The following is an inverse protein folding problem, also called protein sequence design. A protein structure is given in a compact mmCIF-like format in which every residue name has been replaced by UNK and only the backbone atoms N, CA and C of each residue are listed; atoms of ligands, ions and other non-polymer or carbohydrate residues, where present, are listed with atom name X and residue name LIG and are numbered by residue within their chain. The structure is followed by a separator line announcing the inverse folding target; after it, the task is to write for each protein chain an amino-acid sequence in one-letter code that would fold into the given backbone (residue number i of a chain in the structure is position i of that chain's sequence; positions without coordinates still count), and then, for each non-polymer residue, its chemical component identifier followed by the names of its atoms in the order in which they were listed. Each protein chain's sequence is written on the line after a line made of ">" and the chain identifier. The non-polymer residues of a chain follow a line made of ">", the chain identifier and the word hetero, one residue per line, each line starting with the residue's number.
data_IF_949408915257
#
_entry.id   IF_949408915257
#
_cell.length_a   1.000
_cell.length_b   1.000
_cell.length_c   1.000
_cell.angle_alpha   90.00
_cell.angle_beta   90.00
_cell.angle_gamma   90.00
#
_symmetry.space_group_name_H-M   'P 1'
#
loop_
_entity.id
_entity.type
_entity.pdbx_description
1 polymer ?
#
# COMPACT_ATOMS: atom_id res chain seq x y z
N UNK A 1 20.12 -11.83 8.99
CA UNK A 1 20.05 -10.06 9.34
C UNK A 1 19.64 -9.40 8.09
N UNK A 2 18.24 -9.71 7.87
CA UNK A 2 17.52 -9.46 7.18
C UNK A 2 16.50 -8.36 8.23
N UNK A 3 16.37 -7.28 8.48
CA UNK A 3 14.99 -6.16 8.32
C UNK A 3 15.42 -5.04 9.37
N UNK A 4 17.05 -4.73 8.87
CA UNK A 4 17.38 -3.18 9.22
C UNK A 4 16.44 -1.52 8.32
N UNK A 5 16.25 -2.67 7.21
CA UNK A 5 15.72 -1.54 6.56
C UNK A 5 14.28 -1.12 6.13
N UNK A 6 13.38 -1.94 6.61
CA UNK A 6 12.23 -1.89 7.21
C UNK A 6 11.99 -0.86 8.42
N UNK A 7 12.36 -1.85 9.18
CA UNK A 7 12.76 -1.17 10.76
C UNK A 7 12.77 0.34 11.09
N UNK A 8 13.92 0.81 9.96
CA UNK A 8 14.32 2.57 9.81
C UNK A 8 13.00 3.31 9.39
N UNK A 9 12.59 2.63 8.00
CA UNK A 9 11.53 3.02 7.62
C UNK A 9 10.26 3.29 8.04
N UNK A 10 10.16 2.48 8.81
CA UNK A 10 9.11 2.75 9.95
C UNK A 10 8.89 3.49 10.65
N UNK A 11 10.30 4.09 10.85
CA UNK A 11 10.55 4.81 11.97
C UNK A 11 10.51 6.51 11.33
N UNK A 12 10.47 6.46 9.90
CA UNK A 12 10.94 7.54 8.97
C UNK A 12 9.63 8.21 8.97
N UNK A 13 9.10 9.97 8.99
CA UNK A 13 8.44 10.30 8.47
C UNK A 13 8.35 10.19 6.34
N UNK A 14 6.99 9.65 6.24
CA UNK A 14 6.65 9.68 4.89
C UNK A 14 7.58 11.06 4.01
N UNK A 15 7.36 12.48 4.41
CA UNK A 15 7.60 13.72 3.59
C UNK A 15 9.43 13.30 3.41
N UNK A 16 9.84 12.76 4.29
CA UNK A 16 11.72 13.04 4.32
C UNK A 16 11.99 11.57 3.14
N UNK A 17 11.16 10.67 3.42
CA UNK A 17 10.99 9.63 1.73
C UNK A 17 10.72 10.81 1.03
N UNK A 18 9.69 11.51 0.36
CA UNK A 18 9.24 11.59 -0.53
C UNK A 18 10.57 12.99 -1.21
N UNK A 19 11.10 13.96 -0.12
CA UNK A 19 12.03 14.49 -0.48
C UNK A 19 13.32 14.27 -0.96
N UNK A 20 13.69 12.85 -0.32
CA UNK A 20 14.94 12.18 -0.85
C UNK A 20 15.04 11.96 -1.75
N UNK A 21 13.61 11.00 -2.75
CA UNK A 21 13.19 10.11 -3.37
C UNK A 21 13.08 11.52 -4.81
N UNK A 22 12.62 12.31 -4.45
CA UNK A 22 12.42 13.55 -5.53
C UNK A 22 14.05 14.56 -5.57
N UNK A 23 14.92 14.52 -4.82
CA UNK A 23 16.08 14.79 -4.77
C UNK A 23 17.31 13.77 -5.90
N UNK A 24 16.67 12.68 -5.63
CA UNK A 24 17.50 11.74 -6.41
C UNK A 24 16.71 11.36 -8.02
N UNK A 25 15.52 12.24 -8.11
CA UNK A 25 14.94 12.12 -9.38
C UNK A 25 13.76 11.09 -9.84
N UNK A 26 13.73 10.39 -8.68
CA UNK A 26 12.63 9.65 -8.79
C UNK A 26 11.26 10.46 -8.33
N UNK A 27 9.96 10.75 -9.21
CA UNK A 27 9.19 11.28 -9.01
C UNK A 27 8.16 10.19 -9.13
N UNK A 28 6.94 10.90 -9.13
CA UNK A 28 5.26 10.10 -8.82
C UNK A 28 6.03 8.85 -7.70
N UNK A 29 5.92 9.08 -6.67
CA UNK A 29 6.24 8.13 -5.58
C UNK A 29 5.14 8.65 -4.87
N UNK A 30 3.92 8.81 -4.54
CA UNK A 30 2.87 9.37 -3.87
C UNK A 30 1.62 8.47 -4.66
N UNK A 31 0.96 8.11 -3.53
CA UNK A 31 -0.69 7.69 -4.03
C UNK A 31 -1.31 8.89 -4.08
N UNK A 32 -2.68 8.37 -5.25
CA UNK A 32 -3.40 9.22 -5.48
C UNK A 32 -4.14 9.62 -3.76
N UNK A 33 -4.66 11.46 -3.54
CA UNK A 33 -4.85 11.49 -2.22
C UNK A 33 -6.26 11.08 -2.05
N UNK A 34 -7.15 10.80 -2.63
CA UNK A 34 -8.41 10.24 -2.67
C UNK A 34 -7.93 8.22 -1.67
N UNK A 35 -6.87 7.86 -1.60
CA UNK A 35 -6.75 6.71 -1.12
C UNK A 35 -6.06 7.47 0.76
N UNK A 36 -6.75 7.42 1.55
CA UNK A 36 -6.84 7.73 3.19
C UNK A 36 -6.52 6.95 4.18
N UNK A 37 -5.73 7.04 5.31
CA UNK A 37 -5.70 5.67 6.07
C UNK A 37 -7.15 5.69 6.71
N UNK A 38 -7.54 4.76 7.22
CA UNK A 38 -8.53 4.64 8.10
C UNK A 38 -8.27 4.41 9.74
N UNK A 39 -7.16 4.60 9.95
CA UNK A 39 -5.96 4.73 11.07
C UNK A 39 -4.88 5.44 11.09
N UNK A 40 -4.93 6.60 11.40
CA UNK A 40 -4.18 8.05 10.81
C UNK A 40 -2.98 7.86 12.04
N UNK A 41 -3.13 6.53 13.20
CA UNK A 41 -1.91 6.49 14.30
C UNK A 41 -0.98 5.50 14.04
N UNK A 42 -1.55 4.90 13.08
CA UNK A 42 -0.71 3.25 12.31
C UNK A 42 0.47 3.90 11.20
N UNK A 43 1.52 3.85 11.55
CA UNK A 43 2.59 3.84 10.32
C UNK A 43 2.86 2.24 9.79
N UNK A 44 3.33 1.95 8.39
CA UNK A 44 3.62 0.85 7.86
C UNK A 44 4.71 0.90 6.78
N UNK A 45 5.22 0.11 6.99
CA UNK A 45 6.86 0.12 5.90
C UNK A 45 6.78 -1.51 5.77
N UNK A 46 7.00 -2.05 4.80
CA UNK A 46 7.11 -3.08 4.33
C UNK A 46 7.83 -3.30 2.58
N UNK A 47 7.60 -4.92 2.38
CA UNK A 47 7.28 -5.13 0.53
C UNK A 47 6.18 -5.17 0.20
N UNK A 48 6.06 -4.49 -0.94
CA UNK A 48 4.36 -4.29 -1.70
C UNK A 48 3.95 -5.31 -1.76
N UNK A 49 3.46 -5.51 -1.86
CA UNK A 49 2.68 -6.67 -2.53
C UNK A 49 1.73 -6.46 -3.28
N UNK A 50 1.18 -6.56 -4.70
CA UNK A 50 0.19 -5.95 -5.07
C UNK A 50 -1.02 -7.01 -6.24
N UNK A 51 -2.21 -6.63 -5.73
CA UNK A 51 -3.30 -7.19 -6.32
C UNK A 51 -4.27 -6.25 -7.04
N UNK A 52 -4.59 -6.63 -8.37
CA UNK A 52 -5.80 -5.85 -9.28
C UNK A 52 -6.82 -6.88 -9.40
N UNK A 53 -8.17 -6.16 -9.04
CA UNK A 53 -9.30 -6.93 -8.98
C UNK A 53 -9.80 -6.22 -10.39
N UNK A 54 -11.45 -6.43 -11.00
CA UNK A 54 -11.79 -5.87 -11.70
C UNK A 54 -13.41 -6.67 -10.93
N UNK A 55 -14.86 -5.93 -11.65
CA UNK A 55 -15.65 -6.77 -11.12
C UNK A 55 -16.40 -7.73 -12.13
N UNK A 56 -16.35 -8.91 -12.09
CA UNK A 56 -17.62 -9.55 -12.93
C UNK A 56 -18.69 -10.10 -12.64
N UNK A 57 -19.58 -9.23 -13.73
CA UNK A 57 -20.35 -9.19 -13.67
C UNK A 57 -21.43 -10.52 -14.45
N UNK A 58 -20.74 -11.71 -14.71
CA UNK A 58 -20.87 -12.97 -14.67
C UNK A 58 -21.35 -14.09 -13.97
N UNK A 59 -20.62 -13.47 -12.19
CA UNK A 59 -20.98 -13.87 -11.32
C UNK A 59 -22.11 -13.50 -10.25
N UNK A 60 -23.10 -14.45 -9.93
CA UNK A 60 -24.08 -14.10 -9.18
C UNK A 60 -23.41 -13.70 -7.58
N UNK A 61 -24.74 -13.05 -7.26
CA UNK A 61 -23.83 -12.60 -5.59
C UNK A 61 -23.56 -13.66 -4.49
N UNK A 62 -24.63 -14.61 -4.92
CA UNK A 62 -24.22 -16.16 -3.69
C UNK A 62 -22.85 -16.98 -3.72
N UNK A 63 -22.84 -16.89 -5.38
CA UNK A 63 -21.84 -17.34 -5.35
C UNK A 63 -20.15 -16.94 -5.48
N UNK A 64 -20.53 -15.13 -5.56
CA UNK A 64 -19.28 -14.21 -5.22
C UNK A 64 -19.05 -14.95 -3.70
N UNK A 65 -19.81 -14.34 -2.97
CA UNK A 65 -20.19 -14.67 -1.69
C UNK A 65 -18.98 -15.86 -0.94
N UNK A 66 -19.43 -17.07 -1.13
CA UNK A 66 -19.36 -18.48 -0.83
C UNK A 66 -17.63 -18.86 -1.34
N UNK A 67 -17.38 -18.16 -2.53
CA UNK A 67 -16.23 -18.42 -2.91
C UNK A 67 -14.59 -16.91 -1.68
N UNK A 68 -15.25 -16.54 -1.09
CA UNK A 68 -14.73 -15.86 -0.09
C UNK A 68 -14.69 -16.66 1.45
N UNK A 69 -14.67 -17.25 1.31
CA UNK A 69 -15.02 -18.39 2.58
C UNK A 69 -14.50 -19.54 2.28
N UNK A 70 -13.44 -20.11 1.41
CA UNK A 70 -12.90 -20.97 0.70
C UNK A 70 -11.59 -21.07 0.77
#
# INVERSE_FOLDING_TARGET
>A
MQNNLIDRLENCYTGAIYDVLRERGNINTILPNKIKSINPSKKLAGRIWTCSGEIDETIDKDTSMLSWTE
#
